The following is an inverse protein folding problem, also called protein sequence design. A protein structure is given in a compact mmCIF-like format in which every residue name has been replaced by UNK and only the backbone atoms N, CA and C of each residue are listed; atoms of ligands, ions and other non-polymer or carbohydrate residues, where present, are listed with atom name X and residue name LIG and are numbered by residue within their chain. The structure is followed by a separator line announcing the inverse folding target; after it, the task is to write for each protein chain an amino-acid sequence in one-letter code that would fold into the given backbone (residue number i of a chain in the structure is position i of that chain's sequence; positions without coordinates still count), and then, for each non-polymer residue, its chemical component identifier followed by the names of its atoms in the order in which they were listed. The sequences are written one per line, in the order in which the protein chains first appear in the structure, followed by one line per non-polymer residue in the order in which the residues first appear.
data_IF_547995006402
#
_entry.id   IF_547995006402
#
_cell.length_a   1.000
_cell.length_b   1.000
_cell.length_c   1.000
_cell.angle_alpha   90.00
_cell.angle_beta   90.00
_cell.angle_gamma   90.00
#
_symmetry.space_group_name_H-M   'P 1'
#
loop_
_entity.id
_entity.type
_entity.pdbx_description
1 polymer ?
#
# COMPACT_ATOMS: atom_id res chain seq x y z
N UNK A 1 -27.07 29.22 -49.03
CA UNK A 1 -27.44 28.52 -47.86
C UNK A 1 -26.89 29.07 -46.46
N UNK A 2 -27.66 28.83 -45.82
CA UNK A 2 -27.58 29.71 -44.57
C UNK A 2 -26.65 28.71 -43.57
N UNK A 3 -25.70 29.33 -42.99
CA UNK A 3 -24.66 28.89 -41.41
C UNK A 3 -25.67 29.40 -40.52
N UNK A 4 -26.17 28.45 -39.62
CA UNK A 4 -26.58 28.80 -38.31
C UNK A 4 -25.95 28.47 -37.13
N UNK A 5 -25.39 30.07 -36.20
CA UNK A 5 -24.83 29.83 -35.28
C UNK A 5 -25.21 29.35 -33.97
N UNK A 6 -24.85 28.87 -32.78
CA UNK A 6 -25.20 28.47 -31.85
C UNK A 6 -24.42 27.77 -30.71
N UNK A 7 -23.27 28.41 -30.03
CA UNK A 7 -23.42 28.97 -28.52
C UNK A 7 -23.15 27.97 -27.71
N UNK A 8 -21.84 27.93 -27.04
CA UNK A 8 -21.44 27.42 -26.06
C UNK A 8 -19.59 27.58 -25.54
N UNK A 9 -19.06 28.37 -25.45
CA UNK A 9 -18.36 28.99 -24.29
C UNK A 9 -18.03 28.03 -23.21
N UNK A 10 -16.78 28.71 -22.55
CA UNK A 10 -15.78 27.64 -21.80
C UNK A 10 -15.42 26.30 -22.09
N UNK A 11 -13.90 26.55 -22.79
CA UNK A 11 -12.96 25.84 -22.39
C UNK A 11 -11.33 26.66 -22.90
N UNK A 12 -11.01 27.78 -22.04
CA UNK A 12 -9.78 28.38 -21.67
C UNK A 12 -9.82 28.95 -20.28
N UNK A 13 -9.14 27.74 -19.65
CA UNK A 13 -8.87 27.75 -18.48
C UNK A 13 -8.28 26.54 -17.51
N UNK A 14 -7.31 25.92 -18.14
CA UNK A 14 -6.88 25.15 -16.96
C UNK A 14 -5.32 24.34 -17.58
N UNK A 15 -4.38 25.67 -18.70
CA UNK A 15 -2.85 25.29 -18.74
C UNK A 15 -2.30 26.53 -18.11
N UNK A 16 -2.93 26.52 -16.74
CA UNK A 16 -2.06 27.05 -15.78
C UNK A 16 -1.57 26.42 -14.28
N UNK A 17 -1.29 25.39 -14.70
CA UNK A 17 -0.74 24.32 -13.68
C UNK A 17 0.66 25.14 -12.98
N UNK A 18 0.13 25.71 -11.85
CA UNK A 18 1.65 26.48 -11.20
C UNK A 18 3.02 25.13 -11.32
N UNK A 19 3.83 26.09 -11.77
CA UNK A 19 5.55 25.79 -10.94
C UNK A 19 4.82 26.23 -9.90
N UNK A 20 5.43 25.93 -8.43
CA UNK A 20 5.42 26.51 -7.51
C UNK A 20 4.12 26.14 -6.19
N UNK A 21 3.58 25.01 -6.17
CA UNK A 21 2.73 24.94 -5.08
C UNK A 21 3.71 23.76 -4.17
N UNK A 22 4.86 24.09 -3.78
CA UNK A 22 5.33 23.19 -2.74
C UNK A 22 4.48 23.72 -2.03
N UNK A 23 3.16 22.77 -1.53
CA UNK A 23 3.22 22.85 0.04
C UNK A 23 3.77 22.47 0.93
N UNK A 24 4.58 23.69 1.98
CA UNK A 24 5.81 23.57 2.91
C UNK A 24 5.19 22.21 3.53
N UNK A 25 6.29 20.77 2.75
CA UNK A 25 5.95 19.57 3.92
C UNK A 25 6.81 20.35 5.07
N UNK A 26 5.88 20.56 6.14
CA UNK A 26 6.13 20.70 7.43
C UNK A 26 7.47 20.09 7.42
N UNK A 27 8.72 20.34 8.17
CA UNK A 27 10.10 19.93 7.98
C UNK A 27 10.13 18.86 9.19
N UNK A 28 9.72 17.19 8.99
CA UNK A 28 9.52 16.29 9.44
C UNK A 28 11.20 16.32 10.47
N UNK A 29 10.70 16.63 11.71
CA UNK A 29 11.79 16.65 12.85
C UNK A 29 12.67 15.22 13.07
N UNK A 30 11.29 14.63 13.29
CA UNK A 30 11.59 13.43 13.83
C UNK A 30 10.17 12.23 12.94
N UNK A 31 11.10 10.79 12.88
CA UNK A 31 10.45 9.74 12.32
C UNK A 31 8.69 9.42 13.24
N UNK A 32 7.84 9.21 11.97
CA UNK A 32 6.84 8.53 12.56
C UNK A 32 7.03 7.30 13.43
N UNK A 33 7.90 6.86 13.46
CA UNK A 33 8.03 5.59 14.68
C UNK A 33 9.34 4.95 14.41
N UNK A 34 10.06 4.28 15.22
CA UNK A 34 11.19 3.66 15.32
C UNK A 34 11.35 2.15 14.36
N UNK A 35 11.79 2.86 13.19
CA UNK A 35 11.92 1.70 12.16
C UNK A 35 12.37 0.27 12.79
N UNK A 36 13.38 0.37 13.92
CA UNK A 36 13.91 -0.57 14.22
C UNK A 36 13.30 -1.59 15.04
N UNK A 37 12.40 -0.67 15.99
CA UNK A 37 11.17 -1.45 16.88
C UNK A 37 9.92 -1.93 15.92
N UNK A 38 9.49 -1.61 14.53
CA UNK A 38 8.89 -1.95 13.97
C UNK A 38 9.52 -3.43 13.02
N UNK A 39 10.71 -3.15 12.81
CA UNK A 39 10.69 -4.71 12.02
C UNK A 39 11.41 -5.65 13.50
N UNK A 40 11.62 -5.60 14.38
CA UNK A 40 11.37 -5.90 15.85
C UNK A 40 9.73 -6.95 15.79
N UNK A 41 9.50 -5.88 15.35
CA UNK A 41 7.39 -6.69 15.69
C UNK A 41 7.15 -7.46 14.23
N UNK A 42 7.98 -7.44 13.30
CA UNK A 42 7.82 -7.77 11.87
C UNK A 42 8.39 -9.33 12.53
N UNK A 43 9.59 -9.04 13.15
CA UNK A 43 10.48 -10.48 13.31
C UNK A 43 9.66 -11.00 13.89
N UNK A 44 9.05 -10.89 15.68
CA UNK A 44 7.83 -11.46 16.27
C UNK A 44 6.71 -12.28 15.57
N UNK A 45 6.22 -11.57 14.68
CA UNK A 45 4.93 -11.93 13.50
C UNK A 45 5.44 -13.17 12.81
N UNK A 46 6.53 -13.16 12.51
CA UNK A 46 7.37 -13.92 11.13
C UNK A 46 7.87 -15.11 12.13
N UNK A 47 7.28 -16.06 12.99
CA UNK A 47 7.90 -16.55 13.62
C UNK A 47 6.46 -17.52 13.87
N UNK A 48 5.21 -16.97 13.29
CA UNK A 48 4.33 -18.12 12.49
C UNK A 48 4.06 -18.19 11.76
N UNK A 49 3.99 -19.37 10.90
CA UNK A 49 3.25 -19.85 9.52
C UNK A 49 1.93 -18.77 9.00
N UNK A 50 2.50 -17.43 8.68
CA UNK A 50 1.39 -16.89 8.00
C UNK A 50 0.64 -17.06 6.57
N UNK A 51 1.48 -17.98 5.76
CA UNK A 51 1.14 -18.64 4.57
C UNK A 51 2.25 -19.80 3.99
N UNK A 52 1.88 -20.70 3.62
CA UNK A 52 2.47 -22.01 3.28
C UNK A 52 4.26 -21.14 2.35
N UNK A 53 5.22 -21.67 2.76
CA UNK A 53 6.28 -21.26 1.69
C UNK A 53 6.45 -19.59 2.28
N UNK A 54 5.85 -18.67 2.55
CA UNK A 54 6.02 -17.53 2.90
C UNK A 54 7.13 -17.05 3.95
N UNK A 55 8.25 -16.89 3.38
CA UNK A 55 9.56 -16.56 4.43
C UNK A 55 10.01 -15.49 4.43
N UNK A 56 9.04 -14.53 5.24
CA UNK A 56 9.34 -13.37 5.64
C UNK A 56 10.70 -12.20 5.21
N UNK A 57 11.73 -13.16 6.24
CA UNK A 57 12.77 -12.58 6.16
C UNK A 57 13.80 -13.13 5.23
N UNK A 58 12.94 -13.40 4.63
CA UNK A 58 13.98 -13.58 2.53
C UNK A 58 13.39 -13.00 1.88
N UNK A 59 12.23 -12.01 1.69
CA UNK A 59 12.11 -10.93 1.09
C UNK A 59 12.24 -9.52 1.41
N UNK A 60 13.16 -8.43 0.72
CA UNK A 60 13.76 -7.33 0.69
C UNK A 60 12.74 -6.44 1.28
N UNK A 61 12.98 -5.85 1.97
CA UNK A 61 12.06 -4.67 2.06
C UNK A 61 12.70 -3.03 2.39
N UNK A 62 12.44 -2.12 1.79
CA UNK A 62 12.56 -0.81 1.79
C UNK A 62 11.58 0.36 3.14
N UNK A 63 11.65 0.77 3.60
CA UNK A 63 11.15 1.14 4.70
C UNK A 63 11.60 2.64 4.96
N UNK A 64 10.69 3.79 4.41
CA UNK A 64 10.34 5.17 4.90
C UNK A 64 10.43 6.16 6.16
N UNK A 65 10.87 5.85 7.11
CA UNK A 65 10.27 6.38 8.63
C UNK A 65 9.56 7.98 8.69
N UNK A 66 10.07 8.80 7.40
CA UNK A 66 9.31 9.92 7.81
C UNK A 66 10.31 10.77 7.20
N UNK A 67 11.87 10.17 7.74
CA UNK A 67 12.84 11.00 7.54
C UNK A 67 13.77 10.10 6.77
N UNK A 68 14.26 8.87 6.83
CA UNK A 68 15.66 8.14 6.08
C UNK A 68 14.66 7.09 5.63
N UNK A 69 15.59 6.69 4.36
CA UNK A 69 14.74 4.93 4.10
C UNK A 69 15.96 3.88 4.22
N UNK A 70 14.99 2.91 5.29
CA UNK A 70 16.14 1.98 5.27
C UNK A 70 15.37 0.52 4.64
N UNK A 71 16.82 0.17 4.03
CA UNK A 71 16.77 -1.62 3.21
C UNK A 71 16.72 -2.79 4.32
N UNK A 72 16.14 -3.57 4.31
CA UNK A 72 16.68 -5.02 5.15
C UNK A 72 16.07 -5.97 4.60
N UNK A 73 16.68 -7.29 5.15
CA UNK A 73 16.64 -8.60 3.83
C UNK A 73 16.96 -8.54 2.72
N UNK A 74 17.95 -7.35 2.02
CA UNK A 74 18.08 -7.35 0.65
C UNK A 74 19.52 -8.05 0.10
N UNK A 75 20.29 -9.08 1.44
CA UNK A 75 21.26 -10.00 1.06
C UNK A 75 21.98 -8.96 0.39
N UNK A 76 22.08 -7.99 -0.69
CA UNK A 76 23.48 -7.48 -0.85
C UNK A 76 23.01 -6.06 -0.81
N UNK A 77 23.50 -5.18 -0.92
CA UNK A 77 23.72 -3.81 -0.99
C UNK A 77 22.80 -3.03 -2.49
N UNK A 78 22.17 -2.52 -2.22
CA UNK A 78 20.94 -1.78 -2.90
C UNK A 78 21.52 -0.79 -3.43
N UNK A 79 21.06 -0.40 -4.80
CA UNK A 79 21.35 0.41 -5.49
C UNK A 79 21.21 1.95 -4.80
N UNK A 80 22.21 3.05 -4.34
CA UNK A 80 22.19 4.52 -3.66
C UNK A 80 22.09 4.20 -2.48
N UNK A 81 22.23 2.66 -1.58
CA UNK A 81 22.29 2.62 -0.05
C UNK A 81 23.91 2.74 0.18
N UNK A 82 23.79 2.82 1.29
CA UNK A 82 24.90 2.80 2.19
C UNK A 82 24.40 1.33 3.42
N UNK A 83 25.28 0.47 3.51
CA UNK A 83 25.57 -0.40 5.14
C UNK A 83 25.49 0.48 6.01
N UNK A 84 24.17 0.37 7.33
CA UNK A 84 24.35 1.03 8.22
C UNK A 84 25.59 0.51 9.21
N UNK A 85 26.24 1.20 9.51
CA UNK A 85 27.38 1.01 10.73
C UNK A 85 26.66 0.11 12.32
N UNK A 86 27.25 -0.72 12.68
CA UNK A 86 26.64 -1.71 13.88
C UNK A 86 25.57 -2.48 13.37
N UNK A 87 24.84 -1.79 12.32
CA UNK A 87 23.67 -3.05 11.81
C UNK A 87 23.90 -3.75 10.70
N UNK A 88 24.52 -4.78 10.79
CA UNK A 88 24.87 -5.80 10.00
C UNK A 88 23.60 -6.18 8.62
N UNK A 89 23.82 -6.35 7.39
CA UNK A 89 22.42 -6.57 6.67
C UNK A 89 21.45 -5.29 6.77
N UNK A 90 20.88 -4.71 7.25
CA UNK A 90 20.36 -2.79 6.77
C UNK A 90 21.14 -1.66 6.56
N UNK A 91 20.66 -1.70 5.41
CA UNK A 91 20.87 -0.32 4.06
C UNK A 91 20.58 0.87 4.48
N UNK A 92 21.14 1.76 4.41
CA UNK A 92 20.67 3.28 4.85
C UNK A 92 20.82 4.22 3.88
N UNK A 93 19.90 5.22 3.73
CA UNK A 93 19.44 5.86 2.67
C UNK A 93 19.05 6.93 3.56
N UNK A 94 19.82 8.42 3.11
CA UNK A 94 20.15 9.37 3.67
C UNK A 94 18.28 10.17 3.06
N UNK A 95 17.18 10.44 3.41
CA UNK A 95 15.99 11.05 2.90
C UNK A 95 15.12 9.94 2.35
N UNK A 96 13.90 10.39 1.78
CA UNK A 96 13.04 9.61 1.05
C UNK A 96 13.54 8.85 -0.25
N UNK A 97 14.12 7.62 -0.02
CA UNK A 97 14.52 7.12 -1.48
C UNK A 97 14.01 7.75 -2.98
N UNK A 98 14.29 7.83 -3.78
CA UNK A 98 13.17 8.26 -4.81
C UNK A 98 11.37 7.68 -5.53
N UNK A 99 12.44 6.13 -5.45
CA UNK A 99 11.40 5.05 -5.79
C UNK A 99 10.58 4.38 -4.46
N UNK A 100 10.81 4.80 -3.15
CA UNK A 100 10.01 4.63 -1.95
C UNK A 100 8.88 5.64 -1.88
N UNK A 101 8.12 5.74 -2.52
CA UNK A 101 6.67 6.99 -2.55
C UNK A 101 5.74 6.57 -2.09
N UNK A 102 5.56 5.45 -1.18
CA UNK A 102 4.41 4.73 -0.88
C UNK A 102 4.17 3.06 -0.81
N UNK A 103 3.20 2.48 0.00
CA UNK A 103 3.05 1.35 -0.13
C UNK A 103 2.89 0.42 -0.98
N UNK A 104 4.01 -0.71 -1.74
CA UNK A 104 4.04 -1.20 -3.08
C UNK A 104 5.17 -2.20 -3.37
N UNK A 105 5.22 -2.53 -4.86
CA UNK A 105 6.52 -3.76 -4.91
C UNK A 105 6.97 -2.48 -6.15
N UNK A 106 8.07 -2.55 -5.58
CA UNK A 106 9.62 -1.97 -6.54
C UNK A 106 10.27 -2.62 -7.21
N UNK A 107 11.22 -2.60 -8.31
CA UNK A 107 12.50 -3.12 -8.51
C UNK A 107 13.32 -2.49 -7.94
N UNK A 108 14.36 -2.88 -6.92
CA UNK A 108 15.79 -1.50 -6.46
C UNK A 108 17.04 -2.93 -7.17
N UNK A 109 17.68 -2.39 -8.07
CA UNK A 109 18.64 -2.82 -9.18
C UNK A 109 18.11 -4.78 -9.96
N UNK A 110 18.68 -5.71 -9.37
CA UNK A 110 17.93 -6.82 -9.89
C UNK A 110 16.79 -7.44 -8.64
N UNK A 111 16.90 -6.55 -7.92
CA UNK A 111 16.00 -7.67 -7.37
C UNK A 111 13.98 -6.67 -6.71
N UNK A 112 13.02 -7.85 -6.80
CA UNK A 112 11.44 -7.31 -6.30
C UNK A 112 12.18 -6.57 -5.17
N UNK A 113 11.64 -5.76 -4.63
CA UNK A 113 11.64 -5.66 -2.80
C UNK A 113 10.57 -4.50 -2.38
N UNK A 114 9.99 -4.93 -1.29
CA UNK A 114 8.85 -4.40 -0.76
C UNK A 114 9.30 -2.83 -0.53
N UNK A 115 7.86 -2.11 -0.53
CA UNK A 115 8.08 -0.63 -0.15
C UNK A 115 6.96 -0.28 1.13
N UNK A 116 7.52 0.62 1.99
CA UNK A 116 6.79 0.65 3.33
C UNK A 116 7.26 2.22 3.88
N UNK A 117 6.02 3.12 3.43
CA UNK A 117 6.33 4.01 3.72
C UNK A 117 5.38 4.49 5.02
N UNK A 118 5.82 4.28 5.98
CA UNK A 118 5.42 4.67 7.89
C UNK A 118 4.20 5.76 7.93
N UNK A 119 3.38 5.88 8.37
CA UNK A 119 2.60 6.73 8.68
C UNK A 119 1.84 5.99 10.26
N UNK A 120 1.55 7.12 10.94
CA UNK A 120 0.40 6.96 12.07
C UNK A 120 -0.76 6.43 11.87
N UNK A 121 -1.53 7.31 10.56
CA UNK A 121 -2.51 6.93 10.80
C UNK A 121 -2.79 6.68 9.34
N UNK A 122 -4.25 5.88 9.25
CA UNK A 122 -4.88 5.75 8.30
C UNK A 122 -5.64 6.71 7.21
N UNK A 123 -4.96 7.02 5.96
CA UNK A 123 -5.41 8.39 5.26
C UNK A 123 -6.74 8.47 4.71
N UNK A 124 -7.57 7.24 4.57
CA UNK A 124 -8.81 7.28 4.81
C UNK A 124 -9.83 7.28 6.11
N UNK A 125 -9.55 6.88 7.04
CA UNK A 125 -10.17 6.29 8.22
C UNK A 125 -10.13 7.53 8.92
N UNK A 126 -8.82 7.78 9.61
CA UNK A 126 -7.99 8.56 10.13
C UNK A 126 -7.52 7.70 11.43
N UNK A 127 -7.81 6.38 11.60
CA UNK A 127 -7.65 5.35 12.54
C UNK A 127 -5.91 5.44 12.43
N UNK A 128 -5.59 5.72 14.19
CA UNK A 128 -4.51 5.79 14.72
C UNK A 128 -3.82 4.41 14.23
N UNK A 129 -2.40 4.47 13.57
CA UNK A 129 -1.70 2.84 13.65
C UNK A 129 -0.72 2.72 14.91
N UNK A 130 -1.14 1.64 15.60
CA UNK A 130 0.00 0.94 16.40
C UNK A 130 1.59 0.57 15.65
N UNK A 131 2.55 -0.23 16.14
CA UNK A 131 3.52 -0.73 15.83
C UNK A 131 3.47 -1.66 14.91
N UNK A 132 2.44 -2.76 15.35
CA UNK A 132 1.85 -4.19 15.28
C UNK A 132 0.89 -3.69 13.86
N UNK A 133 0.01 -2.45 13.27
CA UNK A 133 -0.44 -2.37 12.54
C UNK A 133 0.65 -2.50 11.57
N UNK A 134 1.77 -1.34 11.57
CA UNK A 134 2.53 -1.24 10.72
C UNK A 134 3.22 -2.17 10.20
N UNK A 135 3.62 -2.96 11.20
CA UNK A 135 4.41 -4.17 11.04
C UNK A 135 3.46 -4.90 9.71
N UNK A 136 2.44 -5.06 10.55
CA UNK A 136 1.06 -5.69 9.50
C UNK A 136 1.21 -5.32 7.85
N UNK A 137 1.27 -4.22 7.81
CA UNK A 137 1.65 -3.24 6.10
C UNK A 137 2.66 -3.92 6.10
N UNK A 138 3.62 -3.65 6.36
CA UNK A 138 5.23 -4.59 5.95
C UNK A 138 5.07 -5.49 5.60
N UNK A 139 4.40 -6.50 6.26
CA UNK A 139 4.48 -8.32 6.04
C UNK A 139 3.46 -8.49 4.25
N UNK A 140 2.37 -7.33 4.34
CA UNK A 140 1.28 -7.24 3.38
C UNK A 140 2.23 -7.18 2.06
N UNK A 141 3.50 -6.03 2.38
CA UNK A 141 3.85 -5.53 1.05
C UNK A 141 4.92 -6.66 0.76
N UNK A 142 5.53 -7.19 1.56
CA UNK A 142 6.66 -8.82 0.97
C UNK A 142 5.41 -9.95 0.46
N UNK A 143 3.95 -9.82 0.96
CA UNK A 143 3.14 -11.20 1.04
C UNK A 143 3.45 -10.44 -0.99
N UNK A 144 3.02 -9.35 -1.45
CA UNK A 144 2.97 -9.50 -3.03
C UNK A 144 3.89 -9.62 -3.21
N UNK A 145 4.94 -10.25 -3.18
CA UNK A 145 6.42 -10.42 -3.77
C UNK A 145 6.09 -11.91 -3.71
N UNK A 146 5.97 -12.68 -2.97
CA UNK A 146 5.72 -14.17 -2.56
C UNK A 146 5.12 -14.27 -3.79
N UNK A 147 3.91 -13.33 -3.61
CA UNK A 147 2.52 -14.28 -4.50
C UNK A 147 3.00 -13.99 -5.93
N UNK A 148 3.85 -12.79 -6.45
CA UNK A 148 4.23 -12.88 -7.82
C UNK A 148 5.26 -13.12 -8.17
N UNK A 149 6.19 -14.16 -7.29
CA UNK A 149 7.31 -15.24 -7.27
C UNK A 149 6.67 -16.59 -7.59
N UNK A 150 5.69 -16.66 -6.77
CA UNK A 150 5.01 -18.55 -6.92
C UNK A 150 3.36 -18.63 -7.99
N UNK A 151 2.90 -17.44 -8.03
CA UNK A 151 1.98 -17.17 -9.39
C UNK A 151 1.83 -16.55 -10.13
N UNK A 152 3.03 -15.92 -11.05
CA UNK A 152 3.52 -15.13 -11.76
C UNK A 152 2.18 -14.99 -12.79
N UNK A 153 1.59 -15.88 -12.97
CA UNK A 153 0.64 -15.27 -14.01
C UNK A 153 -0.58 -15.19 -13.42
N UNK A 154 -1.01 -15.04 -12.28
CA UNK A 154 -1.81 -14.59 -11.13
C UNK A 154 -1.94 -13.24 -11.32
N UNK A 155 -3.12 -12.75 -11.70
CA UNK A 155 -3.12 -11.20 -11.03
C UNK A 155 -4.60 -10.92 -10.27
N UNK A 156 -4.83 -10.28 -9.22
CA UNK A 156 -5.95 -9.94 -8.47
C UNK A 156 -6.62 -8.93 -9.49
N UNK A 157 -8.24 -9.20 -9.85
CA UNK A 157 -9.06 -8.71 -10.54
C UNK A 157 -9.67 -7.87 -9.82
N UNK A 158 -8.77 -6.29 -9.09
CA UNK A 158 -9.40 -5.70 -7.68
C UNK A 158 -11.40 -5.15 -8.73
N UNK A 159 -11.16 -5.10 -9.31
CA UNK A 159 -12.81 -4.99 -10.16
C UNK A 159 -13.69 -5.69 -10.02
N UNK A 160 -13.40 -7.31 -9.40
CA UNK A 160 -14.41 -8.12 -8.67
C UNK A 160 -14.72 -7.69 -7.69
N UNK A 161 -14.19 -7.03 -6.41
CA UNK A 161 -14.74 -6.09 -5.46
C UNK A 161 -15.61 -5.90 -5.59
N UNK A 162 -15.56 -4.83 -6.79
CA UNK A 162 -16.75 -3.72 -7.03
C UNK A 162 -18.33 -4.37 -7.32
N UNK A 163 -17.67 -5.94 -7.98
CA UNK A 163 -18.83 -6.32 -8.56
C UNK A 163 -19.18 -8.09 -7.71
N UNK A 164 -18.92 -7.66 -6.26
CA UNK A 164 -19.07 -8.62 -5.45
C UNK A 164 -20.02 -8.42 -4.33
N UNK A 165 -21.31 -9.43 -4.09
CA UNK A 165 -21.57 -10.78 -4.80
C UNK A 165 -21.45 -10.85 -6.62
N UNK A 166 -20.96 -11.36 -7.33
CA UNK A 166 -21.48 -10.76 -8.52
C UNK A 166 -23.00 -11.34 -8.54
N UNK A 167 -23.79 -10.18 -9.48
CA UNK A 167 -24.79 -9.74 -10.07
C UNK A 167 -25.89 -10.57 -10.48
N UNK A 168 -25.56 -12.26 -10.53
CA UNK A 168 -26.63 -12.99 -11.38
C UNK A 168 -27.67 -13.05 -10.97
N UNK A 169 -29.26 -13.48 -11.70
CA UNK A 169 -30.02 -13.96 -11.14
C UNK A 169 -30.51 -14.70 -10.39
N UNK A 170 -30.22 -15.34 -9.71
CA UNK A 170 -29.77 -16.45 -8.90
C UNK A 170 -29.53 -15.62 -7.41
N UNK A 171 -28.25 -15.00 -6.89
CA UNK A 171 -27.87 -14.48 -6.58
C UNK A 171 -29.25 -13.02 -5.83
N UNK A 172 -29.56 -12.62 -7.02
CA UNK A 172 -30.67 -11.24 -6.75
C UNK A 172 -31.79 -11.57 -6.35
N UNK A 173 -32.02 -13.52 -7.08
CA UNK A 173 -33.22 -13.89 -6.06
C UNK A 173 -32.96 -14.33 -4.94
N UNK A 174 -31.96 -14.70 -4.05
CA UNK A 174 -31.56 -15.12 -3.27
C UNK A 174 -31.81 -14.08 -2.47
N UNK A 175 -31.24 -12.90 -2.27
CA UNK A 175 -31.79 -11.51 -2.14
C UNK A 175 -32.81 -10.85 -2.07
N UNK A 176 -33.79 -11.32 -2.62
CA UNK A 176 -35.21 -10.88 -2.96
C UNK A 176 -35.62 -11.47 -1.71
N UNK A 177 -35.99 -12.98 -1.61
CA UNK A 177 -36.26 -14.03 -0.73
C UNK A 177 -35.74 -13.45 0.43
N UNK A 178 -34.43 -13.30 1.27
CA UNK A 178 -33.98 -13.01 2.07
C UNK A 178 -35.11 -11.71 2.73
N UNK A 179 -34.84 -10.35 1.83
CA UNK A 179 -35.55 -9.33 1.77
C UNK A 179 -37.08 -9.43 2.23
N UNK A 180 -37.59 -10.32 1.92
CA UNK A 180 -39.15 -10.69 1.90
C UNK A 180 -39.26 -11.35 3.31
N UNK A 181 -38.61 -12.26 3.24
CA UNK A 181 -38.56 -12.87 4.50
C UNK A 181 -38.19 -12.01 6.33
N UNK A 182 -37.34 -11.03 5.75
CA UNK A 182 -37.03 -10.04 6.94
C UNK A 182 -37.75 -9.18 7.17
N UNK A 183 -38.69 -8.80 6.10
CA UNK A 183 -39.76 -8.07 6.29
C UNK A 183 -40.86 -8.42 6.53
N UNK A 184 -41.23 -10.01 6.65
CA UNK A 184 -42.03 -10.91 7.60
C UNK A 184 -41.85 -11.04 8.66
N UNK A 185 -40.47 -10.99 9.00
CA UNK A 185 -39.94 -11.48 10.60
C UNK A 185 -40.52 -10.15 11.35
N UNK A 186 -39.67 -8.43 10.42
CA UNK A 186 -40.07 -7.31 11.20
C UNK A 186 -41.22 -6.81 11.42
N UNK A 187 -42.58 -7.52 10.50
CA UNK A 187 -43.61 -7.39 10.54
C UNK A 187 -44.76 -8.21 11.53
N UNK A 188 -43.73 -9.11 11.91
CA UNK A 188 -44.87 -10.28 12.76
C UNK A 188 -44.55 -9.78 13.83
N UNK A 189 -44.55 -8.20 14.66
CA UNK A 189 -45.25 -7.81 16.14
C UNK A 189 -46.05 -8.15 16.17
#
# INVERSE_FOLDING_TARGET
MRKFKGWAMMLAVLLLANPETGVGREKIERPVADVFEVMDQVAELSVRPLWPGFAINKIPVAVFDGLHTYCFNAGENPDGFSPLPKKKGVFFFAGQHANVRGNSVIQLADHWTATSVLSDHSRRSGEKYNIRDMAGIIIHEQFHIFQRSRHPTWRQNDGLLLFYPAETSETLMLRRIEKEAFKRAVGAT
#
